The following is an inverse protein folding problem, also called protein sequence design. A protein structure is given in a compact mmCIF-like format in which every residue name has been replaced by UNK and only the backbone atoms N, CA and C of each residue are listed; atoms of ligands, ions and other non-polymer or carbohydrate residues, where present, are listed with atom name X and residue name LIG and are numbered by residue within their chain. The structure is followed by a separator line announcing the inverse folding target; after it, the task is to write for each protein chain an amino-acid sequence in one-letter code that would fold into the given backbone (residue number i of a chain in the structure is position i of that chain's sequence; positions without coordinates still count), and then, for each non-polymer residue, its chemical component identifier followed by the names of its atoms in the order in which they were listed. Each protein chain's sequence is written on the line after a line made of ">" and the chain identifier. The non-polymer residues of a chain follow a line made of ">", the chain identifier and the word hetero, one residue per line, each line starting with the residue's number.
data_IF_737341709402
#
_entry.id   IF_737341709402
#
_cell.length_a   1.000
_cell.length_b   1.000
_cell.length_c   1.000
_cell.angle_alpha   90.00
_cell.angle_beta   90.00
_cell.angle_gamma   90.00
#
_symmetry.space_group_name_H-M   'P 1'
#
loop_
_entity.id
_entity.type
_entity.pdbx_description
1 polymer ?
#
# COMPACT_ATOMS: atom_id res chain seq x y z
N UNK A 1 -77.98 37.28 14.81
CA UNK A 1 -76.26 37.61 14.32
C UNK A 1 -75.10 37.37 15.41
N UNK A 2 -75.70 36.79 17.04
CA UNK A 2 -74.45 36.19 17.94
C UNK A 2 -73.91 34.90 17.64
N UNK A 3 -74.49 34.27 16.41
CA UNK A 3 -73.96 32.82 16.39
C UNK A 3 -72.55 32.80 15.16
N UNK A 4 -72.15 33.83 14.50
CA UNK A 4 -71.17 33.66 13.54
C UNK A 4 -70.24 34.13 13.48
N UNK A 5 -69.94 34.99 15.35
CA UNK A 5 -68.35 35.41 16.23
C UNK A 5 -67.84 34.64 16.49
N UNK A 6 -68.98 33.77 17.08
CA UNK A 6 -68.31 32.30 17.81
C UNK A 6 -66.78 31.51 16.95
N UNK A 7 -67.36 31.15 15.60
CA UNK A 7 -66.63 30.64 14.61
C UNK A 7 -65.49 31.00 14.18
N UNK A 8 -65.06 32.46 14.46
CA UNK A 8 -63.82 33.04 13.90
C UNK A 8 -62.74 33.04 14.99
N UNK A 9 -63.06 32.86 16.10
CA UNK A 9 -62.36 32.83 17.48
C UNK A 9 -61.94 31.56 17.29
N UNK A 10 -62.40 30.16 17.51
CA UNK A 10 -61.72 29.12 17.28
C UNK A 10 -60.81 28.85 15.90
N UNK A 11 -60.86 29.14 15.33
CA UNK A 11 -59.79 28.80 13.85
C UNK A 11 -58.34 29.40 13.94
N UNK A 12 -58.23 30.50 15.17
CA UNK A 12 -57.27 31.65 15.10
C UNK A 12 -56.13 30.56 15.94
N UNK A 13 -56.15 29.61 16.87
CA UNK A 13 -55.48 29.10 18.19
C UNK A 13 -55.05 27.61 17.70
N UNK A 14 -54.88 27.09 16.37
CA UNK A 14 -54.27 25.93 16.00
C UNK A 14 -53.31 25.92 15.17
N UNK A 15 -53.02 27.49 14.98
CA UNK A 15 -51.41 28.18 14.10
C UNK A 15 -50.67 28.46 15.42
N UNK A 16 -50.17 27.97 16.44
CA UNK A 16 -49.35 27.73 17.39
C UNK A 16 -48.63 26.81 17.30
N UNK A 17 -47.70 26.49 16.90
CA UNK A 17 -46.46 25.41 17.84
C UNK A 17 -46.36 24.31 16.65
N UNK A 18 -45.86 24.35 15.45
CA UNK A 18 -44.83 23.63 15.10
C UNK A 18 -43.87 23.97 14.35
N UNK A 19 -43.06 24.62 15.28
CA UNK A 19 -41.43 24.88 15.12
C UNK A 19 -41.43 23.71 14.62
N UNK A 20 -41.01 22.93 14.05
CA UNK A 20 -40.23 22.02 13.62
C UNK A 20 -38.60 22.51 13.63
N UNK A 21 -38.34 22.66 14.81
CA UNK A 21 -36.55 23.05 14.89
C UNK A 21 -36.02 22.19 14.32
N UNK A 22 -35.87 22.03 12.69
CA UNK A 22 -35.12 21.73 11.88
C UNK A 22 -33.54 22.38 12.21
N UNK A 23 -33.20 21.19 13.01
CA UNK A 23 -32.15 20.71 13.56
C UNK A 23 -30.88 20.91 12.11
N UNK A 24 -30.35 22.30 12.22
CA UNK A 24 -29.59 22.00 10.87
C UNK A 24 -28.34 21.24 11.57
N UNK A 25 -28.14 20.34 11.21
CA UNK A 25 -27.04 19.15 11.00
C UNK A 25 -26.30 19.85 10.68
N UNK A 26 -25.50 20.30 11.87
CA UNK A 26 -23.87 21.10 11.34
C UNK A 26 -23.27 20.01 10.11
N UNK A 27 -23.47 20.18 8.59
CA UNK A 27 -22.40 19.15 8.38
C UNK A 27 -21.21 19.30 8.62
N UNK A 28 -20.39 18.57 9.58
CA UNK A 28 -19.15 18.39 9.92
C UNK A 28 -18.23 18.67 9.00
N UNK A 29 -17.34 19.61 9.47
CA UNK A 29 -16.14 19.82 8.26
C UNK A 29 -16.26 18.74 7.45
N UNK A 30 -15.94 18.61 6.10
CA UNK A 30 -15.04 17.53 5.68
C UNK A 30 -13.90 17.25 6.29
N UNK A 31 -13.66 16.43 7.06
CA UNK A 31 -12.69 16.09 7.75
C UNK A 31 -11.22 15.36 6.36
N UNK A 32 -10.31 16.68 6.53
CA UNK A 32 -9.40 16.28 5.67
C UNK A 32 -7.97 16.37 6.47
N UNK A 33 -7.39 15.32 5.83
CA UNK A 33 -6.18 14.88 6.73
C UNK A 33 -4.99 14.99 5.51
N UNK A 34 -3.60 15.38 5.83
CA UNK A 34 -2.63 15.67 4.64
C UNK A 34 -1.68 15.00 5.77
N UNK A 35 -0.83 13.73 4.73
CA UNK A 35 0.57 13.12 5.19
C UNK A 35 1.04 13.88 5.31
N UNK A 36 2.10 13.70 6.64
CA UNK A 36 3.29 14.95 6.83
C UNK A 36 4.43 13.94 6.21
N UNK A 37 4.25 13.13 6.29
CA UNK A 37 5.44 11.77 6.22
C UNK A 37 5.27 11.48 4.48
N UNK A 38 4.59 12.07 3.47
CA UNK A 38 4.32 11.33 1.92
C UNK A 38 3.03 10.66 2.55
N UNK A 39 2.77 10.45 0.50
CA UNK A 39 1.58 9.82 0.59
C UNK A 39 1.60 7.82 0.62
N UNK A 40 0.32 7.75 1.68
CA UNK A 40 -0.04 6.56 2.13
C UNK A 40 -0.50 5.56 1.11
N UNK A 41 0.26 4.20 0.84
CA UNK A 41 -0.17 3.80 -0.22
C UNK A 41 -1.04 2.15 0.05
N UNK A 42 -2.25 2.35 -1.03
CA UNK A 42 -3.31 1.88 -1.07
C UNK A 42 -3.38 0.76 -2.27
N UNK A 43 -3.85 -0.03 -2.46
CA UNK A 43 -4.11 -1.13 -3.12
C UNK A 43 -5.75 -1.11 -3.94
N UNK A 44 -6.31 -1.83 -5.05
CA UNK A 44 -7.51 -2.09 -5.02
C UNK A 44 -7.60 -3.04 -4.52
N UNK A 45 -9.22 -3.19 -3.78
CA UNK A 45 -9.51 -4.92 -3.58
C UNK A 45 -9.89 -5.61 -4.47
N UNK A 46 -9.46 -6.90 -4.34
CA UNK A 46 -9.67 -7.80 -5.89
C UNK A 46 -10.75 -7.45 -6.42
N UNK A 47 -12.45 -7.44 -6.01
CA UNK A 47 -13.98 -7.49 -6.46
C UNK A 47 -14.10 -6.07 -6.34
N UNK A 48 -13.38 -4.86 -6.31
CA UNK A 48 -13.49 -3.59 -6.21
C UNK A 48 -14.47 -3.00 -7.87
N UNK A 49 -15.63 -2.55 -8.30
CA UNK A 49 -16.22 -2.62 -9.26
C UNK A 49 -16.88 -0.86 -9.73
N UNK A 50 -16.12 -0.44 -8.83
CA UNK A 50 -16.59 1.25 -8.36
C UNK A 50 -15.91 2.18 -9.49
N UNK A 51 -16.08 3.69 -9.44
CA UNK A 51 -15.82 4.46 -9.99
C UNK A 51 -14.37 5.04 -9.44
N UNK A 52 -13.65 5.66 -10.60
CA UNK A 52 -12.59 6.52 -10.06
C UNK A 52 -13.32 8.34 -10.53
N UNK A 53 -13.69 9.30 -9.43
CA UNK A 53 -14.47 10.41 -9.95
C UNK A 53 -13.31 11.55 -10.16
N UNK A 54 -13.96 12.89 -11.04
CA UNK A 54 -12.94 14.02 -11.22
C UNK A 54 -13.32 14.49 -9.32
N UNK A 55 -12.03 15.74 -8.66
CA UNK A 55 -12.35 16.27 -7.75
C UNK A 55 -13.54 17.22 -7.33
N UNK A 56 -14.47 17.48 -7.66
CA UNK A 56 -15.41 17.84 -7.46
C UNK A 56 -16.83 16.54 -7.54
N UNK A 57 -16.48 15.36 -8.00
CA UNK A 57 -16.55 14.53 -7.71
C UNK A 57 -18.32 14.67 -8.67
N UNK A 58 -17.78 14.88 -9.53
CA UNK A 58 -19.16 15.62 -10.61
C UNK A 58 -19.41 14.50 -11.96
N UNK A 59 -18.08 13.87 -12.14
CA UNK A 59 -17.64 13.30 -13.61
C UNK A 59 -16.90 12.17 -12.83
N UNK A 60 -17.33 11.03 -13.53
CA UNK A 60 -17.15 9.31 -13.59
C UNK A 60 -15.45 9.55 -14.40
N UNK A 61 -14.37 9.51 -14.08
CA UNK A 61 -13.04 9.41 -15.42
C UNK A 61 -12.40 8.11 -15.40
N UNK A 62 -13.15 7.03 -14.34
CA UNK A 62 -12.55 5.94 -15.05
C UNK A 62 -13.26 4.88 -13.93
N UNK A 63 -12.55 3.34 -14.18
CA UNK A 63 -13.62 2.43 -13.58
C UNK A 63 -12.34 1.61 -12.48
N UNK A 64 -12.43 1.20 -11.46
CA UNK A 64 -11.54 0.93 -10.07
C UNK A 64 -11.32 -0.29 -10.65
N UNK A 65 -12.09 -1.45 -11.22
CA UNK A 65 -11.56 -2.91 -12.08
C UNK A 65 -10.82 -2.64 -13.16
N UNK A 66 -10.90 -1.72 -13.72
CA UNK A 66 -9.49 -1.48 -14.56
C UNK A 66 -7.76 -0.98 -14.27
N UNK A 67 -7.91 -1.14 -12.53
CA UNK A 67 -6.51 -0.74 -12.05
C UNK A 67 -6.24 -1.83 -10.88
N UNK A 68 -6.97 -2.88 -10.64
CA UNK A 68 -6.93 -3.98 -9.82
C UNK A 68 -5.23 -4.07 -9.74
N UNK A 69 -4.17 -3.83 -10.31
CA UNK A 69 -2.17 -4.19 -9.93
C UNK A 69 -2.00 -2.78 -9.71
N UNK A 70 -2.88 -1.77 -9.58
CA UNK A 70 -2.27 -0.14 -9.27
C UNK A 70 -2.47 -0.12 -7.73
N UNK A 71 -1.17 0.72 -7.69
CA UNK A 71 -0.56 1.08 -6.06
C UNK A 71 -1.24 2.62 -6.31
N UNK A 72 -1.75 2.88 -5.69
CA UNK A 72 -2.37 3.93 -5.24
C UNK A 72 -2.08 4.79 -4.23
N UNK A 73 -1.85 6.31 -4.35
CA UNK A 73 -1.10 6.80 -3.44
C UNK A 73 -2.49 8.22 -2.72
N UNK A 74 -2.45 7.86 -1.24
CA UNK A 74 -3.48 8.66 -0.83
C UNK A 74 -2.85 9.84 -0.40
N UNK A 75 -3.44 10.76 -0.60
CA UNK A 75 -2.96 12.30 -0.33
C UNK A 75 -3.70 13.18 0.69
N UNK A 76 -5.14 12.57 0.67
CA UNK A 76 -6.33 13.06 1.44
C UNK A 76 -7.54 12.07 1.54
N UNK A 77 -8.00 12.15 2.59
CA UNK A 77 -9.58 11.55 3.11
C UNK A 77 -10.49 12.47 3.72
N UNK A 78 -12.03 12.53 2.67
CA UNK A 78 -12.45 13.42 2.85
C UNK A 78 -14.25 12.72 3.61
N UNK A 79 -15.42 13.34 3.98
CA UNK A 79 -16.48 12.87 3.94
C UNK A 79 -17.19 13.57 2.93
N UNK A 80 -17.95 12.60 2.44
CA UNK A 80 -19.47 13.08 1.50
C UNK A 80 -20.47 12.05 1.54
N UNK A 81 -21.45 12.99 1.71
CA UNK A 81 -23.28 12.65 1.74
C UNK A 81 -23.52 12.27 0.66
N UNK A 82 -24.06 11.11 -0.11
CA UNK A 82 -24.31 10.98 -0.82
C UNK A 82 -25.99 10.33 -0.64
N UNK A 83 -26.77 10.37 -1.35
CA UNK A 83 -28.28 9.76 -1.17
C UNK A 83 -28.74 9.78 0.19
N UNK A 84 -28.13 10.58 1.36
CA UNK A 84 -28.39 10.77 2.17
C UNK A 84 -27.30 9.56 3.46
N UNK A 85 -26.31 8.90 2.97
CA UNK A 85 -25.23 8.04 3.54
C UNK A 85 -24.49 8.94 3.50
N UNK A 86 -23.29 8.70 4.50
CA UNK A 86 -22.19 9.07 4.42
C UNK A 86 -20.83 8.07 3.78
N UNK A 87 -20.42 8.59 3.12
CA UNK A 87 -19.14 7.94 2.84
C UNK A 87 -17.78 8.54 2.51
N UNK A 88 -16.96 7.89 2.52
CA UNK A 88 -15.08 8.29 2.65
C UNK A 88 -15.09 8.06 1.48
N UNK A 89 -14.18 9.34 0.86
CA UNK A 89 -13.63 9.28 -0.20
C UNK A 89 -11.89 9.61 -0.06
N UNK A 90 -11.05 8.81 -0.74
CA UNK A 90 -9.73 9.25 -0.91
C UNK A 90 -9.45 10.23 -1.71
N UNK A 91 -8.84 11.21 -1.98
CA UNK A 91 -8.11 11.54 -3.14
C UNK A 91 -6.81 10.73 -3.09
N UNK A 92 -6.56 10.02 -4.70
CA UNK A 92 -5.83 9.10 -4.89
C UNK A 92 -4.88 9.82 -6.60
N UNK A 93 -3.87 9.48 -6.66
CA UNK A 93 -2.75 8.91 -7.82
C UNK A 93 -2.50 7.81 -7.76
N UNK A 94 -2.79 7.15 -8.84
CA UNK A 94 -1.39 6.33 -9.37
C UNK A 94 -0.40 6.85 -9.26
N UNK A 95 1.12 5.79 -8.93
CA UNK A 95 2.30 6.65 -9.10
C UNK A 95 3.09 7.19 -10.19
N UNK A 96 2.67 6.51 -11.02
CA UNK A 96 2.79 7.47 -12.59
C UNK A 96 2.53 8.65 -12.62
N UNK A 97 1.75 9.30 -11.80
CA UNK A 97 0.68 10.00 -11.73
C UNK A 97 -0.07 9.95 -13.23
N UNK A 98 -0.54 9.11 -13.86
CA UNK A 98 -1.15 9.47 -14.85
C UNK A 98 -2.80 9.18 -14.68
N UNK A 99 -3.27 8.59 -13.69
CA UNK A 99 -4.62 8.46 -13.36
C UNK A 99 -4.50 9.52 -12.05
N UNK A 100 -5.65 9.95 -11.34
CA UNK A 100 -5.74 10.72 -10.84
C UNK A 100 -7.27 11.15 -10.10
N UNK A 101 -7.70 11.06 -8.72
CA UNK A 101 -9.35 11.75 -8.31
C UNK A 101 -9.44 11.06 -7.03
N UNK A 102 -10.61 11.05 -7.35
CA UNK A 102 -12.02 10.90 -6.36
C UNK A 102 -11.96 8.84 -6.12
N UNK A 103 -11.85 8.18 -4.98
CA UNK A 103 -12.37 7.19 -4.99
C UNK A 103 -12.73 6.68 -3.44
N UNK A 104 -14.20 6.11 -3.40
CA UNK A 104 -14.51 5.60 -2.34
C UNK A 104 -13.61 4.68 -1.68
N UNK A 105 -13.34 4.91 0.02
CA UNK A 105 -12.44 4.29 1.02
C UNK A 105 -13.02 2.60 0.68
N UNK A 106 -13.87 1.80 0.29
CA UNK A 106 -14.25 0.72 0.59
C UNK A 106 -13.52 0.18 -0.67
N UNK A 107 -13.41 0.47 -1.86
CA UNK A 107 -12.87 -0.27 -2.70
C UNK A 107 -11.26 -0.25 -2.45
N UNK A 108 -10.78 0.29 -1.54
CA UNK A 108 -9.31 0.18 -1.43
C UNK A 108 -9.24 -0.41 0.13
N UNK A 109 -7.85 -0.84 -0.07
CA UNK A 109 -6.85 -1.43 1.17
C UNK A 109 -5.96 -1.08 1.42
N UNK A 110 -5.51 -0.64 2.78
CA UNK A 110 -4.15 -0.03 3.08
C UNK A 110 -3.19 -1.22 2.51
N UNK A 111 -2.10 -0.74 2.28
CA UNK A 111 -0.66 -1.69 2.53
C UNK A 111 -0.64 -1.66 3.98
N UNK A 112 -0.50 -2.92 4.34
CA UNK A 112 -0.21 -2.98 5.67
C UNK A 112 1.02 -4.63 5.72
N UNK A 113 2.15 -4.02 6.15
CA UNK A 113 3.61 -5.36 5.98
C UNK A 113 3.55 -5.59 7.63
N UNK A 114 3.13 -6.97 7.27
CA UNK A 114 4.09 -7.81 8.87
C UNK A 114 5.52 -7.51 9.24
N UNK A 115 5.85 -7.56 10.36
CA UNK A 115 7.11 -7.22 10.82
C UNK A 115 7.77 -9.13 11.13
N UNK A 116 8.43 -9.53 10.52
CA UNK A 116 9.27 -10.46 10.06
C UNK A 116 9.07 -11.26 11.74
N UNK A 117 9.46 -10.88 12.75
CA UNK A 117 9.19 -11.43 13.77
C UNK A 117 7.86 -12.11 14.29
N UNK A 118 7.31 -11.38 13.83
CA UNK A 118 5.86 -12.33 13.83
C UNK A 118 5.34 -13.66 12.84
N UNK A 119 6.19 -13.66 12.45
CA UNK A 119 6.52 -15.03 11.22
C UNK A 119 7.16 -16.23 11.55
N UNK A 120 6.71 -17.52 11.97
CA UNK A 120 7.30 -18.47 12.72
C UNK A 120 8.01 -19.22 12.26
N UNK A 121 7.17 -19.33 10.66
CA UNK A 121 7.91 -20.98 9.88
C UNK A 121 7.88 -20.57 8.34
N UNK A 122 8.44 -20.94 7.49
CA UNK A 122 8.77 -20.96 5.80
C UNK A 122 7.03 -21.24 5.41
N UNK A 123 6.23 -22.06 5.90
CA UNK A 123 5.22 -21.89 5.60
C UNK A 123 4.05 -20.65 5.97
N UNK A 124 4.41 -20.58 6.62
CA UNK A 124 3.73 -19.13 7.18
C UNK A 124 3.79 -17.94 6.50
N UNK A 125 5.15 -17.95 6.03
CA UNK A 125 6.09 -16.68 5.66
C UNK A 125 5.40 -17.07 4.11
N UNK A 126 5.29 -17.97 3.16
CA UNK A 126 4.92 -18.54 1.84
C UNK A 126 3.67 -17.76 2.08
N UNK A 127 2.54 -18.13 2.53
CA UNK A 127 1.21 -17.74 3.01
C UNK A 127 1.11 -15.87 2.58
N UNK A 128 1.79 -15.59 3.63
CA UNK A 128 2.04 -14.09 4.16
C UNK A 128 2.51 -13.10 2.55
N UNK A 129 3.52 -14.00 1.55
CA UNK A 129 4.13 -13.44 0.70
C UNK A 129 3.29 -13.95 -0.30
N UNK A 130 1.89 -14.78 -0.18
CA UNK A 130 0.92 -15.14 -1.37
C UNK A 130 -0.45 -14.31 -1.26
N UNK A 131 -0.33 -14.39 -0.10
CA UNK A 131 -2.33 -13.28 0.28
C UNK A 131 -2.12 -11.77 1.06
N UNK A 132 -1.04 -11.30 0.90
CA UNK A 132 -1.15 -10.39 1.58
C UNK A 132 -0.83 -9.07 0.77
N UNK A 133 -1.66 -8.30 0.51
CA UNK A 133 -1.20 -7.17 -0.51
C UNK A 133 0.14 -6.04 -0.40
N UNK A 134 0.40 -6.44 0.62
CA UNK A 134 1.46 -5.73 0.78
C UNK A 134 2.87 -6.16 0.01
N UNK A 135 2.82 -7.47 -0.55
CA UNK A 135 4.04 -8.44 -0.63
C UNK A 135 3.63 -8.40 -1.71
N UNK A 136 2.78 -7.18 -3.15
CA UNK A 136 2.93 -8.10 -4.69
C UNK A 136 4.30 -7.79 -5.07
N UNK A 137 5.53 -7.06 -4.79
CA UNK A 137 6.25 -6.96 -4.89
C UNK A 137 7.93 -8.28 -4.78
N UNK A 138 7.48 -8.66 -3.58
CA UNK A 138 8.35 -9.07 -3.14
C UNK A 138 7.66 -10.83 -3.58
N UNK A 139 6.51 -10.76 -3.77
CA UNK A 139 6.17 -12.29 -4.73
C UNK A 139 6.91 -11.95 -5.78
N UNK A 140 6.88 -11.25 -6.72
CA UNK A 140 7.52 -10.57 -8.21
C UNK A 140 8.70 -11.03 -8.42
N UNK A 141 9.54 -10.92 -7.31
CA UNK A 141 11.10 -10.28 -6.85
C UNK A 141 11.17 -12.27 -6.37
N UNK A 142 11.11 -12.74 -5.74
CA UNK A 142 10.99 -14.26 -5.52
C UNK A 142 10.92 -15.23 -7.00
N UNK A 143 10.34 -14.81 -8.08
CA UNK A 143 10.45 -15.40 -9.02
C UNK A 143 11.34 -15.47 -9.99
N UNK A 144 12.05 -14.27 -9.56
CA UNK A 144 13.56 -14.12 -10.45
C UNK A 144 14.56 -15.66 -10.10
N UNK A 145 13.96 -16.07 -9.03
CA UNK A 145 14.76 -17.47 -8.27
C UNK A 145 13.98 -18.28 -8.25
N UNK A 146 13.65 -19.31 -9.54
CA UNK A 146 12.21 -19.87 -8.95
C UNK A 146 12.81 -21.20 -8.88
N UNK A 147 13.89 -21.76 -8.37
CA UNK A 147 14.42 -22.88 -7.68
C UNK A 147 14.45 -22.70 -6.05
N UNK A 148 14.78 -21.33 -5.69
CA UNK A 148 15.90 -21.13 -4.45
C UNK A 148 14.70 -21.50 -3.32
N UNK A 149 14.47 -21.83 -2.64
CA UNK A 149 13.68 -21.92 -1.38
C UNK A 149 13.49 -20.53 -0.77
N UNK A 150 12.34 -19.99 -0.23
CA UNK A 150 12.51 -18.64 0.47
C UNK A 150 12.35 -19.21 2.20
N UNK A 151 13.48 -18.81 2.64
CA UNK A 151 13.28 -18.84 4.16
C UNK A 151 13.05 -17.55 4.99
N UNK A 152 12.89 -17.83 6.00
CA UNK A 152 11.98 -17.23 7.09
C UNK A 152 13.35 -16.47 8.06
N UNK A 153 13.99 -18.02 8.55
CA UNK A 153 15.20 -17.43 9.28
C UNK A 153 16.62 -16.15 8.72
N UNK A 154 16.64 -16.64 7.07
CA UNK A 154 17.37 -16.01 5.96
C UNK A 154 16.75 -14.71 6.53
N UNK A 155 15.53 -14.36 5.77
CA UNK A 155 14.80 -13.16 5.93
C UNK A 155 15.06 -12.35 7.07
N UNK A 156 15.39 -12.91 8.58
CA UNK A 156 15.27 -12.23 9.65
C UNK A 156 16.58 -11.93 9.82
N UNK A 157 17.50 -12.44 9.34
CA UNK A 157 18.88 -12.23 9.23
C UNK A 157 19.12 -11.12 8.53
N UNK A 158 18.38 -10.69 7.47
CA UNK A 158 18.78 -9.98 6.81
C UNK A 158 18.09 -8.35 7.00
N UNK A 159 16.88 -8.51 7.76
CA UNK A 159 16.19 -7.39 8.20
C UNK A 159 17.09 -6.55 9.78
N UNK A 160 18.17 -6.74 10.06
CA UNK A 160 18.86 -6.50 11.12
C UNK A 160 20.20 -6.38 10.40
N UNK A 161 20.64 -6.30 9.19
CA UNK A 161 21.71 -5.73 8.61
C UNK A 161 21.66 -4.60 8.62
N UNK A 162 22.57 -3.61 8.86
CA UNK A 162 23.38 -2.34 9.06
C UNK A 162 24.20 -2.33 8.29
N UNK A 163 24.45 -1.55 7.87
CA UNK A 163 26.11 -1.86 7.15
C UNK A 163 27.66 -1.62 7.55
N UNK A 164 27.74 -1.66 8.92
CA UNK A 164 28.52 -2.13 9.66
C UNK A 164 28.41 -3.16 10.82
N UNK A 165 27.48 -3.71 10.36
CA UNK A 165 27.39 -5.27 10.97
C UNK A 165 27.23 -6.22 10.04
N UNK A 166 28.25 -6.99 9.78
CA UNK A 166 27.78 -8.50 9.29
C UNK A 166 27.33 -9.46 9.13
N UNK A 167 26.45 -10.24 8.40
CA UNK A 167 25.20 -11.24 8.66
C UNK A 167 26.43 -12.29 9.38
N UNK A 168 26.23 -11.86 11.06
CA UNK A 168 26.42 -13.48 11.75
C UNK A 168 25.13 -14.20 11.83
N UNK A 169 25.35 -14.99 10.84
CA UNK A 169 24.48 -16.57 10.79
C UNK A 169 25.08 -17.41 10.94
N UNK A 170 24.65 -18.55 11.93
CA UNK A 170 25.45 -19.80 12.40
C UNK A 170 24.96 -20.55 11.45
N UNK A 171 23.61 -20.93 10.39
CA UNK A 171 22.77 -21.26 10.16
C UNK A 171 23.69 -21.12 8.61
N UNK A 172 23.79 -20.23 8.07
CA UNK A 172 24.18 -19.90 6.34
C UNK A 172 25.42 -19.34 6.32
N UNK A 173 25.96 -20.00 4.92
CA UNK A 173 27.32 -20.03 4.28
C UNK A 173 26.98 -18.65 2.65
N UNK A 174 28.04 -18.27 2.45
CA UNK A 174 27.99 -18.42 0.81
C UNK A 174 27.23 -17.13 0.34
N UNK A 175 27.13 -16.20 1.28
CA UNK A 175 26.33 -15.12 1.12
C UNK A 175 26.40 -14.05 -0.44
N UNK A 176 24.82 -14.08 -0.88
CA UNK A 176 25.09 -13.14 -2.20
C UNK A 176 24.22 -11.62 -1.78
N UNK A 177 24.38 -10.58 -1.65
CA UNK A 177 23.80 -9.46 -1.29
C UNK A 177 23.22 -9.06 -2.50
N UNK A 178 22.37 -9.60 -3.32
CA UNK A 178 21.25 -9.72 -4.56
C UNK A 178 20.47 -8.05 -4.35
N UNK A 179 19.92 -7.41 -3.47
CA UNK A 179 19.98 -5.62 -3.10
C UNK A 179 20.93 -4.79 -3.83
N UNK A 180 22.14 -5.33 -3.05
CA UNK A 180 23.73 -4.43 -3.23
C UNK A 180 23.93 -4.45 -4.34
N UNK A 181 23.23 -5.68 -5.67
CA UNK A 181 24.32 -5.21 -6.91
C UNK A 181 24.02 -4.35 -7.63
N UNK A 182 24.99 -3.40 -8.45
CA UNK A 182 25.19 -2.26 -9.34
C UNK A 182 24.70 -2.57 -10.76
N UNK A 183 23.59 -1.29 -11.00
CA UNK A 183 23.25 -1.17 -12.18
C UNK A 183 24.56 -0.78 -13.04
N UNK A 184 24.96 -1.49 -13.99
CA UNK A 184 26.29 -1.02 -14.79
C UNK A 184 25.53 0.43 -15.99
N UNK A 185 24.95 0.05 -15.89
CA UNK A 185 24.32 1.14 -16.96
C UNK A 185 23.76 2.29 -15.98
N UNK A 186 23.55 2.78 -14.67
CA UNK A 186 22.87 3.57 -14.03
C UNK A 186 23.79 5.01 -14.28
N UNK A 187 23.44 5.87 -15.16
CA UNK A 187 23.48 7.17 -15.42
C UNK A 187 23.22 8.34 -14.02
N UNK A 188 22.25 7.71 -13.18
CA UNK A 188 22.19 9.15 -11.85
C UNK A 188 23.19 8.70 -11.38
N UNK A 189 23.72 10.57 -11.14
CA UNK A 189 25.03 10.54 -9.88
C UNK A 189 24.22 10.49 -8.86
N UNK A 190 23.18 10.88 -8.22
CA UNK A 190 22.30 11.08 -7.29
C UNK A 190 21.93 9.47 -6.39
N UNK A 191 21.99 8.40 -7.61
CA UNK A 191 21.93 7.28 -6.55
C UNK A 191 22.83 5.44 -7.27
N UNK A 192 22.82 5.30 -5.43
CA UNK A 192 24.18 4.55 -5.66
C UNK A 192 24.42 3.47 -6.57
N UNK A 193 23.14 3.10 -8.06
CA UNK A 193 22.61 2.05 -8.94
C UNK A 193 22.68 1.02 -8.17
N UNK A 194 21.87 0.56 -6.87
CA UNK A 194 22.24 -0.70 -6.39
C UNK A 194 20.66 -0.80 -6.85
N UNK A 195 20.10 -2.75 -6.80
CA UNK A 195 18.63 -2.93 -6.84
C UNK A 195 17.88 -2.34 -5.84
N UNK A 196 18.43 -2.15 -4.84
CA UNK A 196 17.93 -1.26 -3.47
C UNK A 196 17.26 0.15 -3.32
N UNK A 197 18.61 0.33 -4.51
CA UNK A 197 18.27 2.00 -5.02
C UNK A 197 17.50 2.48 -5.86
N UNK A 198 17.28 1.58 -6.79
CA UNK A 198 16.51 1.35 -7.82
C UNK A 198 14.96 1.46 -7.74
N UNK A 199 15.09 0.20 -6.57
CA UNK A 199 13.27 -0.22 -6.02
C UNK A 199 13.07 1.45 -5.39
N UNK A 200 13.77 1.82 -4.29
CA UNK A 200 13.57 2.88 -3.59
C UNK A 200 13.01 4.30 -4.41
N UNK A 201 13.69 4.37 -5.78
CA UNK A 201 13.64 5.38 -6.61
C UNK A 201 12.52 5.48 -7.54
N UNK A 202 11.88 3.88 -7.09
CA UNK A 202 10.83 3.70 -8.52
C UNK A 202 9.64 3.02 -7.75
N UNK A 203 9.46 3.32 -6.43
CA UNK A 203 8.37 3.67 -5.09
C UNK A 203 6.77 3.69 -5.93
N UNK A 204 6.35 3.30 -5.55
CA UNK A 204 4.75 3.35 -6.09
C UNK A 204 4.87 3.31 -7.98
N UNK A 205 5.89 3.07 -8.51
CA UNK A 205 5.51 2.20 -10.12
C UNK A 205 4.72 0.98 -10.05
N UNK A 206 4.09 0.86 -11.73
CA UNK A 206 4.21 -0.58 -11.53
C UNK A 206 4.87 -1.62 -11.30
N UNK A 207 4.35 -2.66 -10.83
CA UNK A 207 5.17 -4.12 -10.78
C UNK A 207 6.24 -4.87 -11.39
N UNK A 208 5.28 -4.61 -13.01
CA UNK A 208 6.13 -5.43 -14.18
C UNK A 208 7.26 -4.54 -14.30
N UNK A 209 7.39 -3.59 -14.57
CA UNK A 209 8.70 -2.61 -14.93
C UNK A 209 10.14 -2.68 -14.39
N UNK A 210 9.02 -2.18 -12.96
CA UNK A 210 10.12 -2.95 -11.57
C UNK A 210 11.00 -3.98 -12.02
N UNK A 211 10.06 -4.99 -11.85
CA UNK A 211 10.91 -6.44 -11.59
C UNK A 211 11.23 -6.72 -13.41
N UNK A 212 11.10 -6.06 -14.14
CA UNK A 212 12.00 -6.48 -15.70
C UNK A 212 13.19 -5.58 -15.21
N UNK A 213 13.36 -4.43 -14.50
CA UNK A 213 14.39 -3.72 -14.46
C UNK A 213 15.44 -4.73 -13.44
N UNK A 214 14.81 -4.65 -12.22
CA UNK A 214 16.06 -5.56 -11.60
C UNK A 214 16.63 -7.13 -12.14
N UNK A 215 15.51 -7.61 -13.08
CA UNK A 215 16.01 -8.96 -14.07
C UNK A 215 17.64 -8.31 -14.73
N UNK A 216 17.01 -6.97 -15.52
CA UNK A 216 18.23 -6.83 -16.15
C UNK A 216 19.50 -6.17 -15.50
N UNK A 217 19.39 -6.04 -14.64
CA UNK A 217 20.90 -5.23 -13.83
C UNK A 217 20.73 -6.94 -13.24
N UNK A 218 20.45 -8.14 -12.91
CA UNK A 218 20.91 -9.52 -12.78
C UNK A 218 21.44 -10.04 -13.43
N UNK A 219 20.89 -9.85 -14.71
CA UNK A 219 21.83 -10.30 -16.27
C UNK A 219 23.21 -9.42 -16.15
N UNK A 220 22.88 -8.55 -16.07
CA UNK A 220 24.31 -7.43 -16.20
C UNK A 220 25.51 -7.76 -14.83
N UNK A 221 25.00 -8.54 -13.80
CA UNK A 221 26.11 -8.70 -12.82
C UNK A 221 26.02 -10.57 -13.01
N UNK A 222 26.06 -10.93 -14.38
CA UNK A 222 25.97 -12.68 -14.23
C UNK A 222 25.06 -13.89 -14.03
N UNK A 223 23.63 -13.08 -13.14
CA UNK A 223 22.93 -13.69 -12.86
C UNK A 223 21.99 -13.67 -14.05
N UNK A 224 22.22 -14.48 -15.12
CA UNK A 224 21.12 -14.46 -16.47
C UNK A 224 19.56 -15.67 -15.48
N UNK A 225 18.67 -15.65 -16.97
CA UNK A 225 17.95 -16.65 -16.14
C UNK A 225 17.98 -17.48 -15.65
N UNK A 226 19.33 -18.63 -16.71
CA UNK A 226 19.51 -20.04 -16.71
C UNK A 226 20.06 -19.73 -15.09
N UNK A 227 21.16 -19.01 -14.91
CA UNK A 227 22.10 -18.99 -13.69
C UNK A 227 20.88 -19.04 -12.33
N UNK A 228 19.92 -18.32 -12.53
CA UNK A 228 19.07 -18.10 -11.38
C UNK A 228 18.52 -19.45 -10.73
N UNK A 229 18.18 -20.07 -12.34
CA UNK A 229 17.02 -21.54 -11.99
C UNK A 229 17.94 -22.17 -11.48
N UNK A 230 19.58 -22.06 -11.72
CA UNK A 230 20.42 -23.41 -11.49
C UNK A 230 20.61 -23.27 -9.68
N UNK A 231 20.22 -22.17 -9.11
CA UNK A 231 20.62 -21.66 -7.53
C UNK A 231 19.94 -22.66 -7.05
N UNK A 232 19.47 -23.87 -6.82
CA UNK A 232 18.41 -24.45 -5.74
C UNK A 232 18.91 -24.73 -4.86
N UNK A 233 20.27 -24.84 -4.82
CA UNK A 233 21.24 -25.14 -3.62
C UNK A 233 21.15 -23.78 -2.59
N UNK A 234 20.72 -22.76 -3.07
CA UNK A 234 20.46 -21.42 -2.32
C UNK A 234 19.18 -20.88 -1.83
N UNK A 235 19.08 -20.80 -0.77
CA UNK A 235 17.94 -20.22 0.44
C UNK A 235 17.66 -18.93 -0.03
N UNK A 236 16.66 -17.94 -0.45
CA UNK A 236 16.39 -16.76 -0.73
C UNK A 236 15.67 -16.16 0.63
N UNK A 237 16.38 -14.93 1.15
CA UNK A 237 15.65 -14.48 2.26
C UNK A 237 15.37 -12.74 1.75
N UNK A 238 14.38 -12.36 2.08
CA UNK A 238 13.42 -11.25 1.37
C UNK A 238 13.09 -10.69 2.92
N UNK A 239 13.35 -9.05 2.52
CA UNK A 239 12.87 -8.25 3.30
C UNK A 239 11.94 -7.12 2.83
N UNK A 240 10.76 -7.35 2.16
CA UNK A 240 10.58 -6.44 1.11
C UNK A 240 9.50 -5.70 1.84
N UNK A 241 9.09 -4.15 2.24
CA UNK A 241 8.35 -3.19 2.48
C UNK A 241 8.41 -2.15 1.41
N UNK A 242 7.16 -2.19 0.66
CA UNK A 242 7.02 -1.43 -0.41
C UNK A 242 6.00 -0.27 -0.29
N UNK A 243 6.54 0.85 0.45
CA UNK A 243 5.56 1.98 1.28
C UNK A 243 4.49 1.64 1.81
N UNK A 244 4.38 0.06 2.49
CA UNK A 244 3.47 -0.46 3.42
C UNK A 244 3.72 0.50 5.08
N UNK A 245 2.32 0.52 5.70
CA UNK A 245 2.69 0.57 6.90
C UNK A 245 3.24 -0.42 7.66
N UNK A 246 4.09 -0.03 8.25
CA UNK A 246 5.04 -1.84 8.88
C UNK A 246 4.50 -1.37 10.81
N UNK A 247 4.27 -3.01 11.22
CA UNK A 247 3.68 -2.90 12.39
C UNK A 247 2.57 -3.70 12.49
N UNK A 248 1.91 -3.80 13.60
CA UNK A 248 0.44 -3.89 14.04
C UNK A 248 -0.49 -2.83 13.71
N UNK A 249 -1.50 -3.30 12.91
CA UNK A 249 -2.32 -2.46 12.15
C UNK A 249 -3.75 -1.71 13.38
N UNK A 250 -3.52 -0.24 14.03
CA UNK A 250 -4.40 0.12 14.46
C UNK A 250 -5.96 0.04 13.44
N UNK A 251 -6.83 -0.19 13.80
CA UNK A 251 -8.06 -0.06 13.07
C UNK A 251 -8.60 1.49 12.77
N UNK A 252 -7.71 1.76 13.20
CA UNK A 252 -8.17 3.57 13.05
C UNK A 252 -8.45 4.33 11.43
N UNK A 253 -9.76 4.36 11.02
CA UNK A 253 -9.55 4.79 9.61
C UNK A 253 -9.09 6.63 9.39
N UNK A 254 -8.67 6.57 10.39
CA UNK A 254 -7.79 8.30 10.47
C UNK A 254 -6.13 7.23 10.31
N UNK A 255 -5.29 8.02 9.67
CA UNK A 255 -3.91 7.15 9.69
C UNK A 255 -3.00 8.14 11.32
N UNK A 256 -3.36 9.39 11.39
CA UNK A 256 -2.58 10.49 11.73
C UNK A 256 -2.76 9.91 13.25
N UNK A 257 -3.48 8.96 13.56
CA UNK A 257 -3.52 8.44 15.22
C UNK A 257 -2.57 7.00 15.35
N UNK A 258 -1.78 6.47 14.24
CA UNK A 258 -1.29 5.34 14.27
C UNK A 258 0.56 5.70 13.88
N UNK A 259 0.68 5.08 15.28
CA UNK A 259 2.31 5.06 15.52
C UNK A 259 2.99 4.49 14.05
N UNK A 260 2.55 4.32 13.28
CA UNK A 260 2.95 3.72 11.83
C UNK A 260 3.70 4.41 10.86
N UNK A 261 5.16 3.99 10.99
CA UNK A 261 5.40 4.37 10.11
C UNK A 261 5.77 4.11 8.52
N UNK A 262 5.24 5.11 7.79
CA UNK A 262 5.15 3.80 6.07
C UNK A 262 6.49 4.05 6.34
N UNK A 263 7.15 2.36 5.41
CA UNK A 263 8.76 2.30 5.28
C UNK A 263 9.00 1.55 3.75
N UNK A 264 9.96 1.49 3.38
CA UNK A 264 10.79 1.39 2.35
C UNK A 264 11.83 0.74 2.16
N UNK A 265 11.66 -0.43 2.28
CA UNK A 265 13.20 -1.46 2.70
C UNK A 265 12.69 -2.74 1.21
N UNK A 266 14.26 -2.82 1.04
CA UNK A 266 14.45 -4.09 -0.07
C UNK A 266 15.63 -4.58 -0.03
N UNK A 267 15.78 -5.34 0.93
CA UNK A 267 16.14 -6.73 1.32
C UNK A 267 16.48 -8.00 1.05
N UNK A 268 17.35 -8.33 0.07
CA UNK A 268 17.19 -9.36 -0.69
C UNK A 268 18.32 -10.10 -0.87
N UNK A 269 18.42 -11.11 -0.38
CA UNK A 269 19.46 -12.49 -0.11
C UNK A 269 19.21 -13.75 -0.94
N UNK A 270 20.66 -14.44 -1.02
CA UNK A 270 20.88 -15.95 -0.78
C UNK A 270 21.85 -16.30 -0.33
N UNK A 271 21.42 -16.90 0.14
CA UNK A 271 22.69 -17.98 1.29
C UNK A 271 22.51 -19.50 0.99
N UNK A 272 23.53 -20.41 1.15
CA UNK A 272 23.29 -21.76 1.46
C UNK A 272 23.43 -22.17 2.86
N UNK A 273 22.46 -23.17 3.21
CA UNK A 273 22.32 -23.68 4.26
C UNK A 273 23.78 -24.04 4.88
N UNK A 274 24.07 -23.94 5.97
CA UNK A 274 25.14 -25.15 6.32
C UNK A 274 24.49 -26.48 6.61
N UNK A 275 25.88 -27.46 6.35
CA UNK A 275 25.58 -28.99 6.41
C UNK A 275 25.56 -29.01 7.74
#
# INVERSE_FOLDING_TARGET
>A
MKKQLLKILLSGLVFCGIFTIATIAQAKKPYSWSVMDGPLMYYTKPNAKGAIWNYSHTQKLHNVKNYRYTSWLVTSAFTKTIKGKRAIYYRVYSANKRVKGLVWSGYLTKAIATPLDKITSNQQYLNYINSNSSQRLTKALIKLFPNSPVDISLSRSVENITATAPIQNRNFTDFIAISDLKDPNNLNPHQDGSIDSYLYYSYGQSITPRVKRVAEILNANGYSARKRASMANYSIGVNVVDGALYGTATHSPYPQHDDQTTRLIYQIYLAKNKA
#
